data_IF_891882807519
#
_entry.id   IF_891882807519
#
_cell.length_a   1.000
_cell.length_b   1.000
_cell.length_c   1.000
_cell.angle_alpha   90.00
_cell.angle_beta   90.00
_cell.angle_gamma   90.00
#
_symmetry.space_group_name_H-M   'P 1'
#
loop_
_entity.id
_entity.type
_entity.pdbx_description
1 polymer ?
#
# COMPACT_ATOMS: atom_id res chain seq x y z
N UNK A 1 18.85 7.49 -18.46
CA UNK A 1 18.48 5.84 -17.96
C UNK A 1 17.41 6.39 -16.94
N UNK A 2 16.28 5.99 -16.59
CA UNK A 2 14.89 6.09 -15.85
C UNK A 2 15.67 4.87 -14.56
N UNK A 3 15.84 5.70 -13.35
CA UNK A 3 16.29 4.96 -12.23
C UNK A 3 14.99 3.47 -11.81
N UNK A 4 15.46 2.62 -12.60
CA UNK A 4 13.55 1.54 -12.27
C UNK A 4 13.81 1.40 -10.81
N UNK A 5 12.89 2.53 -9.85
CA UNK A 5 12.16 2.70 -9.38
C UNK A 5 11.82 0.49 -8.64
N UNK A 6 11.95 0.32 -7.58
CA UNK A 6 12.01 -0.97 -6.99
C UNK A 6 10.45 -1.20 -6.86
N UNK A 7 9.43 -1.99 -7.22
CA UNK A 7 8.25 -2.50 -6.58
C UNK A 7 8.39 -3.32 -5.80
N UNK A 8 7.25 -3.79 -5.12
CA UNK A 8 7.16 -5.07 -4.69
C UNK A 8 5.92 -6.40 -5.13
N UNK A 9 5.31 -5.17 -5.92
CA UNK A 9 3.93 -6.03 -6.91
C UNK A 9 4.73 -6.76 -8.50
N UNK A 10 4.61 -8.27 -8.29
CA UNK A 10 5.45 -8.64 -9.51
C UNK A 10 4.11 -9.11 -10.27
N UNK A 11 4.69 -9.82 -11.62
CA UNK A 11 4.02 -11.06 -12.50
C UNK A 11 4.74 -11.50 -12.70
N UNK A 12 4.41 -13.30 -12.73
CA UNK A 12 4.47 -14.14 -13.34
C UNK A 12 3.95 -14.53 -14.70
N UNK A 13 4.61 -14.15 -15.81
CA UNK A 13 4.37 -14.44 -16.77
C UNK A 13 3.74 -15.57 -17.61
N UNK A 14 4.00 -16.67 -16.84
CA UNK A 14 4.20 -18.17 -17.55
C UNK A 14 2.29 -18.49 -16.76
N UNK A 15 1.94 -17.79 -15.65
CA UNK A 15 1.25 -18.11 -15.24
C UNK A 15 -0.62 -17.25 -15.42
N UNK A 16 -0.03 -15.86 -16.38
CA UNK A 16 -0.85 -14.92 -16.38
C UNK A 16 -1.65 -15.06 -18.05
N UNK A 17 -2.81 -15.40 -17.90
CA UNK A 17 -3.98 -15.23 -19.20
C UNK A 17 -4.17 -14.11 -19.76
N UNK A 18 -4.19 -13.05 -19.58
CA UNK A 18 -4.28 -11.99 -19.90
C UNK A 18 -5.42 -11.48 -19.70
N UNK A 19 -6.71 -12.21 -19.29
CA UNK A 19 -7.93 -11.97 -19.01
C UNK A 19 -8.86 -10.76 -18.04
N UNK A 20 -7.65 -9.69 -18.67
CA UNK A 20 -7.99 -8.23 -18.50
C UNK A 20 -8.98 -8.23 -16.55
N UNK A 21 -9.10 -8.69 -15.99
CA UNK A 21 -9.00 -8.26 -14.86
C UNK A 21 -8.68 -7.63 -13.77
N UNK A 22 -6.92 -7.80 -13.30
CA UNK A 22 -6.68 -7.13 -12.93
C UNK A 22 -6.13 -5.20 -13.62
N UNK A 23 -6.37 -4.90 -15.07
CA UNK A 23 -6.33 -3.46 -15.53
C UNK A 23 -7.37 -3.02 -14.56
N UNK A 24 -8.69 -3.77 -15.07
CA UNK A 24 -9.85 -3.08 -14.67
C UNK A 24 -10.15 -2.68 -12.90
N UNK A 25 -9.37 -3.25 -12.19
CA UNK A 25 -9.11 -2.66 -10.54
C UNK A 25 -7.86 -1.99 -10.35
N UNK A 26 -7.59 -1.93 -10.94
CA UNK A 26 -5.89 -0.99 -10.93
C UNK A 26 -6.54 0.52 -10.51
N UNK A 27 -6.42 1.30 -9.36
CA UNK A 27 -6.50 2.24 -9.09
C UNK A 27 -5.90 3.55 -9.51
N UNK A 28 -4.75 3.21 -10.04
CA UNK A 28 -3.87 4.18 -10.95
C UNK A 28 -3.76 4.00 -12.30
N UNK A 29 -4.46 2.92 -13.03
CA UNK A 29 -4.29 2.08 -14.16
C UNK A 29 -3.08 2.13 -14.84
N UNK A 30 -2.64 1.86 -14.42
CA UNK A 30 -0.90 0.72 -14.21
C UNK A 30 -0.99 0.36 -14.49
N UNK A 31 -1.87 -0.80 -15.08
CA UNK A 31 -1.70 -2.31 -16.10
C UNK A 31 -2.13 -1.91 -17.41
N UNK A 32 -1.74 -2.57 -18.54
CA UNK A 32 -1.82 -2.92 -19.38
C UNK A 32 -1.71 -4.23 -19.94
N UNK A 33 -2.76 -4.99 -20.76
CA UNK A 33 -2.56 -5.96 -21.98
C UNK A 33 -2.00 -5.88 -22.92
N UNK A 34 -1.17 -6.33 -23.15
CA UNK A 34 -0.87 -6.68 -24.89
C UNK A 34 0.47 -7.78 -24.78
N UNK A 35 0.56 -8.37 -26.38
CA UNK A 35 0.21 -9.81 -26.05
C UNK A 35 0.07 -11.37 -25.59
N UNK A 36 -1.08 -10.69 -25.17
CA UNK A 36 -1.90 -12.03 -23.96
C UNK A 36 -1.56 -12.16 -22.75
N UNK A 37 -0.68 -11.03 -22.17
CA UNK A 37 -0.20 -10.98 -21.32
C UNK A 37 -0.26 -9.36 -20.15
N UNK A 38 0.01 -9.46 -19.01
CA UNK A 38 -0.07 -8.51 -18.46
C UNK A 38 1.06 -7.54 -18.02
N UNK A 39 0.80 -5.97 -18.22
CA UNK A 39 2.39 -5.44 -18.16
C UNK A 39 1.98 -4.63 -17.08
N UNK A 40 3.10 -3.90 -15.87
CA UNK A 40 2.81 -3.19 -14.94
C UNK A 40 3.72 -1.97 -15.12
N UNK A 41 2.98 -0.37 -15.32
CA UNK A 41 3.53 0.33 -15.67
C UNK A 41 4.10 1.29 -14.46
N UNK A 42 5.59 0.68 -13.97
CA UNK A 42 6.23 1.17 -12.40
C UNK A 42 5.51 2.00 -12.24
N UNK A 43 5.87 3.40 -12.58
CA UNK A 43 5.72 4.67 -12.70
C UNK A 43 4.23 5.29 -12.17
N UNK A 44 3.83 4.28 -12.31
CA UNK A 44 1.70 4.54 -11.89
C UNK A 44 1.95 3.21 -10.71
N UNK A 45 2.17 2.33 -10.77
CA UNK A 45 2.32 1.19 -9.92
C UNK A 45 2.27 1.75 -8.27
N UNK A 46 1.33 1.98 -7.69
CA UNK A 46 1.07 2.23 -6.05
C UNK A 46 1.83 1.03 -4.69
N UNK A 47 2.38 0.02 -5.52
CA UNK A 47 1.98 -1.21 -4.99
C UNK A 47 0.50 -1.76 -3.99
N UNK A 48 -0.52 -1.47 -4.35
CA UNK A 48 -1.81 -1.51 -3.20
C UNK A 48 -1.82 -2.95 -3.51
N UNK A 49 -1.46 -3.84 -4.04
CA UNK A 49 -2.08 -5.17 -4.24
C UNK A 49 -3.73 -5.70 -4.69
N UNK A 50 -3.85 -4.68 -5.35
CA UNK A 50 -5.37 -4.87 -5.81
C UNK A 50 -5.52 -5.69 -6.92
N UNK A 51 -3.96 -5.63 -7.43
CA UNK A 51 -4.18 -6.82 -8.90
C UNK A 51 -3.89 -8.49 -8.68
N UNK A 52 -3.27 -8.49 -7.33
CA UNK A 52 -3.03 -9.50 -6.15
C UNK A 52 -4.06 -10.75 -5.89
N UNK A 53 -5.05 -9.64 -5.41
CA UNK A 53 -6.07 -10.11 -5.01
C UNK A 53 -7.24 -10.96 -5.96
N UNK A 54 -7.26 -10.13 -7.22
CA UNK A 54 -8.46 -10.36 -8.38
C UNK A 54 -7.65 -11.10 -8.93
N UNK A 55 -6.60 -11.85 -9.42
CA UNK A 55 -5.90 -12.84 -10.15
C UNK A 55 -6.32 -14.03 -9.83
N UNK A 56 -7.49 -14.63 -10.24
CA UNK A 56 -7.73 -15.75 -10.52
C UNK A 56 -6.64 -17.43 -10.48
N UNK A 57 -5.62 -16.48 -11.62
CA UNK A 57 -4.34 -17.29 -11.94
C UNK A 57 -3.65 -17.55 -11.42
N UNK A 58 -3.41 -16.43 -10.12
CA UNK A 58 -2.18 -16.09 -9.07
C UNK A 58 -1.18 -16.07 -9.91
N UNK A 59 -0.91 -15.47 -11.11
CA UNK A 59 -0.13 -14.62 -11.91
C UNK A 59 0.60 -13.40 -10.74
N UNK A 60 0.01 -12.44 -10.29
CA UNK A 60 0.26 -11.55 -9.78
C UNK A 60 0.74 -11.85 -7.99
N UNK A 61 2.06 -11.48 -7.50
CA UNK A 61 2.28 -11.74 -6.21
C UNK A 61 3.19 -10.44 -5.78
N UNK A 62 3.46 -10.63 -4.85
CA UNK A 62 4.17 -9.53 -3.79
C UNK A 62 5.60 -10.47 -3.56
N UNK A 63 6.52 -9.70 -3.82
CA UNK A 63 8.14 -10.12 -4.02
C UNK A 63 8.33 -9.49 -2.15
N UNK A 64 8.77 -9.85 -1.34
CA UNK A 64 9.18 -10.10 -0.03
C UNK A 64 10.50 -10.94 0.17
N UNK A 65 11.02 -10.59 1.28
CA UNK A 65 12.38 -11.21 1.33
C UNK A 65 11.90 -12.62 1.95
N UNK A 66 12.71 -13.55 1.96
CA UNK A 66 12.64 -14.99 1.96
C UNK A 66 12.86 -15.06 3.02
N UNK A 67 12.83 -15.78 4.78
CA UNK A 67 13.54 -16.41 5.71
C UNK A 67 14.81 -16.36 5.67
N UNK A 68 15.72 -17.20 4.57
CA UNK A 68 16.57 -16.72 4.38
C UNK A 68 17.71 -15.82 4.80
N UNK A 69 17.16 -15.01 4.20
CA UNK A 69 17.55 -13.33 4.12
C UNK A 69 18.08 -13.14 5.73
N UNK A 70 17.86 -13.74 6.65
CA UNK A 70 18.15 -13.50 7.82
C UNK A 70 19.40 -14.36 8.48
N UNK A 71 19.66 -14.57 7.80
CA UNK A 71 21.22 -15.40 7.94
C UNK A 71 22.14 -14.48 7.73
N UNK A 72 21.95 -13.37 6.95
CA UNK A 72 23.22 -12.31 6.75
C UNK A 72 23.22 -11.45 7.93
N UNK A 73 22.65 -11.77 8.92
CA UNK A 73 22.66 -10.63 10.03
C UNK A 73 23.62 -11.92 11.40
N UNK A 74 23.27 -11.46 11.91
CA UNK A 74 24.39 -12.21 13.35
C UNK A 74 23.40 -12.24 14.47
N UNK A 75 22.50 -10.78 14.09
CA UNK A 75 21.55 -10.84 15.24
C UNK A 75 20.02 -10.78 14.88
N UNK A 76 18.85 -11.21 14.49
CA UNK A 76 17.79 -11.13 14.61
C UNK A 76 16.68 -10.44 15.07
N UNK A 77 16.34 -8.98 14.55
CA UNK A 77 14.80 -8.51 15.30
C UNK A 77 13.23 -8.94 14.82
N UNK A 78 12.42 -9.30 14.69
CA UNK A 78 11.65 -9.40 14.59
C UNK A 78 10.66 -8.47 14.69
N UNK A 79 10.08 -7.55 13.58
CA UNK A 79 9.00 -6.36 13.91
C UNK A 79 7.26 -7.17 13.83
N UNK A 80 7.03 -7.42 14.59
CA UNK A 80 5.19 -7.98 14.10
C UNK A 80 4.70 -6.67 13.84
N UNK A 81 3.93 -6.63 12.47
CA UNK A 81 2.49 -5.93 12.14
C UNK A 81 1.43 -6.21 13.40
N UNK A 82 0.78 -5.24 13.85
CA UNK A 82 -0.19 -5.14 14.50
C UNK A 82 -1.30 -6.12 14.39
N UNK A 83 -1.59 -6.41 13.58
CA UNK A 83 -2.70 -7.33 12.36
C UNK A 83 -2.27 -8.83 12.13
N UNK A 84 -0.83 -8.99 12.52
CA UNK A 84 -0.47 -10.24 12.44
C UNK A 84 -1.40 -11.01 13.87
N UNK A 85 -1.89 -10.07 14.76
CA UNK A 85 -2.34 -10.89 15.98
C UNK A 85 -3.83 -11.25 15.43
N UNK A 86 -4.48 -10.66 14.63
CA UNK A 86 -6.29 -10.86 13.77
C UNK A 86 -5.61 -12.75 12.97
N UNK A 87 -4.48 -13.02 12.88
CA UNK A 87 -4.03 -14.06 11.79
C UNK A 87 -4.34 -15.26 12.70
N UNK A 88 -4.46 -15.20 13.93
CA UNK A 88 -4.56 -16.78 14.85
C UNK A 88 -5.96 -16.54 15.52
N UNK A 89 -6.20 -18.07 15.67
CA UNK A 89 -7.46 -17.74 16.28
C UNK A 89 -7.39 -18.11 17.76
N UNK A 90 -7.97 -17.50 18.98
CA UNK A 90 -8.15 -17.67 20.53
C UNK A 90 -6.99 -17.48 20.77
N UNK A 91 -6.16 -16.53 20.59
CA UNK A 91 -5.31 -15.65 21.17
C UNK A 91 -5.85 -15.37 22.39
N UNK A 92 -5.30 -15.37 23.54
CA UNK A 92 -5.26 -14.37 24.94
C UNK A 92 -5.00 -13.40 25.16
N UNK A 93 -3.55 -13.51 24.67
CA UNK A 93 -2.58 -11.87 24.84
C UNK A 93 -1.54 -12.03 23.50
N UNK A 94 -1.27 -10.54 23.01
CA UNK A 94 -0.22 -10.74 21.42
C UNK A 94 0.88 -11.14 22.31
N UNK A 95 1.42 -11.64 23.59
CA UNK A 95 2.35 -12.38 24.35
C UNK A 95 2.30 -13.53 23.77
N UNK A 96 1.34 -14.13 22.65
CA UNK A 96 1.82 -15.56 22.60
C UNK A 96 2.65 -15.25 21.10
N UNK A 97 1.95 -14.67 20.03
CA UNK A 97 2.89 -13.88 19.22
C UNK A 97 4.27 -13.82 19.06
N UNK A 98 4.32 -12.93 19.84
CA UNK A 98 5.74 -12.70 20.57
C UNK A 98 6.79 -13.43 20.74
N UNK A 99 6.30 -14.42 21.98
CA UNK A 99 6.73 -15.62 22.59
C UNK A 99 7.17 -16.92 21.28
N UNK A 100 6.21 -16.88 20.25
CA UNK A 100 5.96 -17.79 19.11
C UNK A 100 7.32 -17.11 18.52
N UNK A 101 7.82 -15.87 17.81
CA UNK A 101 8.44 -15.61 17.27
C UNK A 101 10.02 -15.78 17.94
N UNK A 102 10.34 -15.74 18.80
CA UNK A 102 11.56 -16.22 19.87
C UNK A 102 11.49 -17.32 19.52
N UNK A 103 10.44 -18.14 19.86
CA UNK A 103 10.58 -19.54 19.84
C UNK A 103 10.72 -20.08 18.15
N UNK A 104 10.91 -19.93 17.56
CA UNK A 104 11.07 -19.93 15.70
C UNK A 104 12.85 -19.37 15.42
N UNK A 105 13.20 -19.07 16.95
CA UNK A 105 15.02 -18.44 16.36
C UNK A 105 14.82 -16.96 16.06
N UNK A 106 14.21 -15.99 16.47
CA UNK A 106 14.21 -14.29 16.46
C UNK A 106 15.04 -14.15 17.82
N UNK A 107 16.45 -13.04 18.00
CA UNK A 107 16.81 -13.27 18.96
C UNK A 107 16.03 -11.92 19.82
N UNK A 108 15.45 -11.06 19.31
CA UNK A 108 14.37 -9.64 20.43
C UNK A 108 13.06 -9.50 19.28
N UNK A 109 12.08 -9.59 20.05
CA UNK A 109 10.94 -9.06 19.46
C UNK A 109 10.17 -7.93 19.74
N UNK A 110 10.20 -6.73 18.68
CA UNK A 110 9.72 -5.32 19.10
C UNK A 110 8.34 -5.31 17.85
N UNK A 111 6.87 -5.06 19.14
CA UNK A 111 5.80 -5.45 17.93
C UNK A 111 6.04 -3.74 17.69
N UNK A 112 5.14 -3.72 16.62
CA UNK A 112 4.91 -2.41 15.91
C UNK A 112 3.83 -1.37 16.25
N UNK A 113 3.13 -2.33 17.21
CA UNK A 113 2.24 -1.52 17.98
C UNK A 113 2.59 -0.90 18.85
N UNK A 114 3.70 -0.74 19.49
CA UNK A 114 4.67 0.00 21.06
C UNK A 114 5.41 1.17 19.71
N UNK A 115 5.67 0.47 17.86
CA UNK A 115 5.87 2.08 17.58
C UNK A 115 4.48 2.59 17.23
N UNK A 116 3.15 2.47 16.99
CA UNK A 116 2.36 2.70 16.89
C UNK A 116 2.02 4.09 17.99
N UNK A 117 2.18 3.47 19.51
CA UNK A 117 1.77 4.63 20.08
C UNK A 117 2.31 5.73 20.40
N UNK A 118 3.94 5.56 19.80
CA UNK A 118 4.67 6.65 19.88
C UNK A 118 4.75 7.42 18.52
N UNK A 119 4.07 7.04 17.21
CA UNK A 119 3.68 7.92 16.49
C UNK A 119 2.57 8.59 16.40
N UNK A 120 1.29 7.45 17.57
CA UNK A 120 -0.10 8.98 17.63
C UNK A 120 0.23 9.56 18.87
N UNK A 121 1.25 9.26 19.68
CA UNK A 121 1.56 10.71 20.47
C UNK A 121 2.51 11.77 19.50
N UNK A 122 3.30 11.55 18.63
CA UNK A 122 3.68 12.29 17.49
C UNK A 122 3.03 13.30 16.18
N UNK A 123 2.34 12.62 16.17
CA UNK A 123 0.56 13.26 15.42
C UNK A 123 0.24 14.00 15.84
N UNK A 124 -0.37 13.58 17.26
CA UNK A 124 -0.77 14.38 18.58
C UNK A 124 -0.54 15.95 18.46
N UNK A 125 1.01 16.14 19.24
CA UNK A 125 2.23 16.68 19.19
C UNK A 125 1.93 17.64 18.08
N UNK A 126 2.31 17.22 16.32
CA UNK A 126 2.07 18.03 15.47
C UNK A 126 0.94 18.52 15.22
N UNK A 127 -0.20 18.03 15.59
CA UNK A 127 -1.32 18.62 15.02
C UNK A 127 -2.01 19.63 16.05
N UNK A 128 -1.21 19.43 17.95
CA UNK A 128 -1.62 20.67 18.45
C UNK A 128 -0.63 22.05 17.80
N UNK A 129 0.25 21.73 16.84
CA UNK A 129 0.77 23.19 16.23
C UNK A 129 0.51 23.46 15.14
N UNK A 130 -0.89 22.87 14.82
CA UNK A 130 -1.18 22.74 13.10
C UNK A 130 -2.01 24.02 13.04
N UNK A 131 -2.30 24.55 11.65
CA UNK A 131 -2.69 25.57 11.33
C UNK A 131 -4.06 25.28 10.70
N UNK A 132 -5.24 26.27 10.62
CA UNK A 132 -6.21 26.15 9.89
C UNK A 132 -6.27 25.24 8.30
N UNK A 133 -5.29 26.11 7.53
CA UNK A 133 -5.16 25.88 6.24
C UNK A 133 -4.24 24.04 6.41
N UNK A 134 -3.54 24.03 7.57
CA UNK A 134 -3.62 22.18 7.28
C UNK A 134 -3.70 21.22 7.05
N UNK A 135 -5.62 21.72 7.72
CA UNK A 135 -6.52 20.88 7.74
C UNK A 135 -7.02 20.74 6.28
N UNK A 136 -7.60 19.39 5.86
CA UNK A 136 -7.55 18.22 6.98
C UNK A 136 -6.45 17.79 6.57
N UNK A 137 -6.15 17.18 8.52
CA UNK A 137 -4.61 16.36 8.02
C UNK A 137 -4.88 14.67 7.49
N UNK A 138 -3.83 13.90 6.46
CA UNK A 138 -3.93 12.88 6.51
C UNK A 138 -3.11 12.11 6.99
N UNK A 139 -3.91 10.94 7.21
CA UNK A 139 -2.93 10.04 7.28
C UNK A 139 -1.55 9.88 6.65
N UNK A 140 -0.09 9.14 6.78
CA UNK A 140 1.09 8.41 6.29
C UNK A 140 0.85 7.35 6.65
N UNK A 141 0.42 6.91 7.42
CA UNK A 141 0.30 5.43 7.57
C UNK A 141 0.71 4.23 6.66
N UNK A 142 -0.46 4.63 5.72
CA UNK A 142 -0.79 3.29 4.64
C UNK A 142 -0.09 3.98 3.53
N UNK A 143 1.24 3.07 2.69
CA UNK A 143 2.43 3.49 2.18
C UNK A 143 1.71 3.56 0.74
N UNK A 144 0.66 3.17 0.23
CA UNK A 144 -0.33 3.00 -0.98
C UNK A 144 -1.11 4.05 -1.02
N UNK A 145 -1.29 4.24 -0.05
CA UNK A 145 -2.65 6.11 -0.09
C UNK A 145 -1.62 6.99 0.19
N UNK A 146 -0.32 7.29 0.20
CA UNK A 146 0.67 8.48 0.42
C UNK A 146 1.00 8.25 -1.09
N UNK A 147 1.42 7.19 -1.97
CA UNK A 147 1.38 7.19 -3.15
C UNK A 147 0.76 7.55 -4.65
N UNK A 148 -0.84 6.93 -4.29
CA UNK A 148 -2.09 7.13 -4.62
C UNK A 148 -2.00 9.32 -4.44
N UNK A 149 -2.00 9.76 -3.56
CA UNK A 149 -1.88 10.45 -3.66
C UNK A 149 -0.84 11.83 -4.25
N UNK A 150 -0.12 11.10 -4.40
CA UNK A 150 1.32 11.45 -5.33
C UNK A 150 1.28 11.38 -6.59
N UNK A 151 0.47 10.12 -7.07
CA UNK A 151 -0.08 9.95 -8.71
C UNK A 151 -1.50 11.03 -9.37
N UNK A 152 -2.30 10.96 -7.84
CA UNK A 152 -3.77 11.42 -8.70
C UNK A 152 -3.91 13.09 -7.83
N UNK A 153 -4.24 12.64 -6.80
CA UNK A 153 -4.29 13.87 -6.12
C UNK A 153 -3.20 15.27 -5.31
N UNK A 154 -2.20 15.31 -6.15
CA UNK A 154 -0.62 16.22 -5.57
C UNK A 154 -1.37 17.38 -4.98
N UNK A 155 -2.08 17.74 -5.16
CA UNK A 155 -2.77 18.95 -4.40
C UNK A 155 -3.00 18.86 -2.59
N UNK A 156 -3.25 17.59 -2.99
CA UNK A 156 -3.79 17.02 -1.54
C UNK A 156 -2.09 16.84 -0.51
N UNK A 157 -1.20 16.98 -1.04
CA UNK A 157 0.83 16.80 -0.45
C UNK A 157 0.65 17.38 0.88
N UNK A 158 0.40 18.33 0.58
CA UNK A 158 0.48 19.67 1.87
C UNK A 158 0.18 19.02 2.80
N UNK A 159 -1.15 18.45 3.07
CA UNK A 159 -2.45 17.99 4.31
C UNK A 159 -1.83 16.62 4.69
N UNK A 160 -0.51 15.83 3.88
CA UNK A 160 0.01 14.52 4.67
C UNK A 160 0.51 14.71 5.36
N UNK A 161 0.50 13.98 7.13
CA UNK A 161 1.38 13.96 8.26
C UNK A 161 3.16 13.60 7.77
N UNK A 162 3.44 14.46 8.43
CA UNK A 162 5.11 14.21 7.98
C UNK A 162 5.35 13.53 9.10
N UNK A 163 4.92 12.22 9.58
CA UNK A 163 5.95 11.45 10.62
C UNK A 163 6.03 10.33 10.43
N UNK A 164 7.16 9.66 10.36
CA UNK A 164 7.69 8.59 9.54
C UNK A 164 6.35 7.24 10.82
N UNK A 165 6.36 6.38 9.50
CA UNK A 165 5.78 5.31 9.67
C UNK A 165 5.70 4.43 10.81
N UNK A 166 4.95 3.53 11.89
CA UNK A 166 5.32 3.07 12.93
C UNK A 166 6.29 1.93 13.03
N UNK A 167 6.55 1.20 11.68
CA UNK A 167 7.70 -0.34 11.36
C UNK A 167 9.05 0.80 11.52
N UNK A 168 8.74 1.87 11.23
CA UNK A 168 10.02 2.43 11.45
C UNK A 168 10.83 3.05 12.50
N UNK A 169 9.82 3.49 12.96
CA UNK A 169 9.71 3.86 14.58
C UNK A 169 10.24 2.81 15.36
N UNK A 170 9.24 1.78 15.66
CA UNK A 170 9.99 0.31 15.83
C UNK A 170 10.97 -0.12 15.76
N UNK A 171 11.63 -0.03 14.01
CA UNK A 171 13.17 -0.61 13.89
C UNK A 171 13.84 0.21 14.93
N UNK A 172 14.05 1.56 14.50
CA UNK A 172 14.83 2.57 15.39
C UNK A 172 15.27 2.36 16.30
N UNK A 173 13.67 2.53 17.52
CA UNK A 173 13.79 1.93 18.57
C UNK A 173 14.66 0.51 18.88
N UNK A 174 14.00 -0.24 18.71
CA UNK A 174 14.66 -2.21 18.67
C UNK A 174 15.92 -1.77 18.16
N UNK A 175 16.32 -1.50 17.61
CA UNK A 175 17.77 -1.46 17.08
C UNK A 175 18.78 -0.87 18.06
N UNK A 176 18.17 0.08 18.75
CA UNK A 176 19.15 1.50 19.60
C UNK A 176 19.39 0.57 20.61
N UNK A 177 18.36 0.00 21.33
CA UNK A 177 18.20 -0.59 22.77
C UNK A 177 18.32 -1.84 22.44
N UNK A 178 18.34 -2.47 21.52
CA UNK A 178 19.14 -4.28 21.52
C UNK A 178 20.64 -3.93 21.12
N UNK A 179 21.17 -2.92 20.43
CA UNK A 179 22.68 -3.16 20.32
C UNK A 179 23.40 -1.71 21.65
N UNK A 180 22.70 -1.11 22.43
CA UNK A 180 23.01 -1.24 23.43
C UNK A 180 22.88 -2.19 24.59
N UNK A 181 21.87 -2.73 24.60
CA UNK A 181 21.95 -3.85 25.79
C UNK A 181 22.94 -4.77 25.61
N UNK A 182 23.29 -4.90 24.30
CA UNK A 182 24.18 -6.15 23.83
C UNK A 182 24.96 -5.61 23.82
N UNK A 183 25.73 -4.38 23.49
CA UNK A 183 27.05 -3.85 22.75
C UNK A 183 27.08 -4.48 21.61
N UNK A 184 26.75 -4.35 20.86
CA UNK A 184 26.83 -4.90 19.44
C UNK A 184 26.63 -3.89 18.54
N UNK A 185 27.14 -4.06 16.96
CA UNK A 185 27.01 -2.82 16.24
C UNK A 185 25.75 -2.78 15.07
N UNK A 186 25.45 -1.47 14.64
CA UNK A 186 24.27 -1.88 14.47
C UNK A 186 24.32 -2.58 12.78
N UNK A 187 24.92 -2.97 12.40
CA UNK A 187 25.23 -3.34 11.25
C UNK A 187 25.33 -5.03 11.48
N UNK A 188 25.66 -5.55 12.62
CA UNK A 188 24.97 -6.52 13.21
C UNK A 188 23.75 -7.40 13.17
N UNK A 189 23.20 -6.13 13.48
CA UNK A 189 21.79 -6.55 13.72
C UNK A 189 20.33 -6.36 12.51
N UNK A 190 20.12 -7.66 12.22
CA UNK A 190 18.84 -7.29 11.19
C UNK A 190 17.50 -6.97 11.75
N UNK A 191 16.71 -6.28 11.29
CA UNK A 191 15.33 -5.95 11.53
C UNK A 191 14.39 -6.18 10.58
N UNK A 192 13.41 -6.87 11.10
CA UNK A 192 12.54 -7.69 9.84
C UNK A 192 10.87 -7.44 10.34
N UNK A 193 10.50 -6.63 9.25
CA UNK A 193 8.99 -6.73 9.01
C UNK A 193 8.05 -7.71 8.95
N UNK A 194 7.12 -8.14 10.18
CA UNK A 194 6.50 -9.43 9.52
C UNK A 194 5.09 -8.28 8.81
N UNK A 195 5.22 -8.47 7.17
CA UNK A 195 4.40 -7.50 6.62
C UNK A 195 2.84 -8.15 5.86
N UNK A 196 1.53 -7.41 6.64
CA UNK A 196 0.67 -7.95 5.37
C UNK A 196 0.68 -7.16 4.15
N UNK A 197 1.37 -6.72 3.52
CA UNK A 197 1.35 -5.30 2.92
C UNK A 197 2.87 -5.62 1.80
N UNK A 198 2.39 -5.56 0.43
CA UNK A 198 3.67 -5.70 -0.70
C UNK A 198 4.07 -4.12 -0.74
N UNK A 199 2.96 -2.98 0.10
CA UNK A 199 3.53 -1.76 -0.44
C UNK A 199 4.53 -1.32 0.46
N UNK A 200 4.89 -2.22 1.72
CA UNK A 200 5.71 -1.92 3.16
C UNK A 200 6.87 -2.54 2.52
N UNK A 201 7.05 -3.47 2.09
CA UNK A 201 8.56 -3.92 1.09
C UNK A 201 9.04 -2.97 0.48
N UNK A 202 7.77 -2.34 -0.18
CA UNK A 202 8.48 -1.22 -1.73
C UNK A 202 8.82 0.04 -0.49
N UNK A 203 8.12 0.56 0.03
CA UNK A 203 8.44 1.53 1.63
C UNK A 203 9.75 1.67 1.81
N UNK A 204 10.41 0.15 2.16
CA UNK A 204 11.66 -0.26 2.94
C UNK A 204 12.86 0.38 1.64
N UNK A 205 12.63 -0.52 0.37
CA UNK A 205 13.69 0.01 -0.55
C UNK A 205 13.63 0.96 -1.20
N UNK A 206 12.16 1.80 -0.98
CA UNK A 206 12.26 2.49 -2.20
C UNK A 206 11.30 3.61 -0.51
N UNK A 207 11.77 4.65 0.06
CA UNK A 207 11.03 4.77 1.31
C UNK A 207 10.66 6.38 0.67
N UNK A 208 9.56 6.44 1.55
CA UNK A 208 8.85 7.82 1.15
C UNK A 208 8.98 8.75 2.86
N UNK A 209 9.14 10.17 2.18
CA UNK A 209 9.44 11.05 2.93
C UNK A 209 10.78 10.50 3.87
N UNK A 210 11.69 9.67 3.78
CA UNK A 210 13.28 9.93 4.22
C UNK A 210 13.76 9.65 3.30
N UNK A 211 15.56 9.41 3.44
CA UNK A 211 16.75 8.58 2.85
C UNK A 211 16.52 7.16 2.45
N UNK A 212 16.84 6.81 4.17
CA UNK A 212 16.93 5.38 4.49
C UNK A 212 15.79 4.73 5.37
N UNK A 213 15.22 3.25 4.93
CA UNK A 213 14.34 2.74 6.11
C UNK A 213 15.26 2.18 7.21
N UNK A 214 14.84 2.55 8.37
CA UNK A 214 15.92 1.45 9.35
C UNK A 214 15.16 0.11 9.34
N UNK A 215 13.83 -0.29 8.89
CA UNK A 215 14.16 -1.99 8.69
C UNK A 215 15.00 -2.09 7.43
N UNK A 216 15.19 -3.58 7.64
CA UNK A 216 16.61 -4.16 6.92
C UNK A 216 15.64 -4.93 5.59
N UNK A 217 14.54 -5.77 5.93
CA UNK A 217 13.70 -6.27 5.35
C UNK A 217 12.02 -6.78 5.64
N UNK A 218 11.56 -7.36 4.69
CA UNK A 218 10.07 -7.63 5.45
C UNK A 218 9.69 -9.14 4.54
N UNK A 219 9.27 -9.57 5.63
CA UNK A 219 8.42 -11.07 5.64
C UNK A 219 7.41 -11.19 5.53
N UNK A 220 6.72 -12.04 4.67
CA UNK A 220 5.73 -12.22 4.63
C UNK A 220 4.77 -13.21 5.78
N UNK A 221 3.64 -12.12 5.97
CA UNK A 221 3.07 -13.49 7.22
C UNK A 221 2.61 -14.45 6.72
N UNK A 222 1.93 -14.87 5.28
CA UNK A 222 1.63 -15.93 4.69
C UNK A 222 2.66 -17.11 4.73
N UNK A 223 4.15 -16.31 4.68
CA UNK A 223 4.90 -17.55 4.62
C UNK A 223 5.55 -18.20 6.07
N UNK A 224 5.34 -17.54 6.94
CA UNK A 224 5.74 -17.73 8.68
C UNK A 224 4.59 -18.70 9.03
N UNK A 225 3.38 -18.17 8.39
CA UNK A 225 1.95 -18.18 9.46
C UNK A 225 1.99 -19.85 10.24
N UNK A 226 2.38 -20.73 9.11
CA UNK A 226 2.29 -22.26 9.55
C UNK A 226 3.68 -22.36 10.45
N UNK A 227 4.21 -21.81 10.29
CA UNK A 227 5.40 -22.08 11.27
C UNK A 227 5.38 -21.30 12.75
N UNK A 228 4.68 -20.53 12.43
CA UNK A 228 4.49 -19.53 13.99
C UNK A 228 3.45 -20.53 14.36
N UNK A 229 2.13 -20.15 14.32
CA UNK A 229 1.24 -21.42 14.33
C UNK A 229 1.62 -22.48 15.14
N UNK A 230 2.42 -23.52 15.07
CA UNK A 230 2.93 -24.51 15.42
C UNK A 230 3.84 -23.98 16.67
N UNK A 231 4.71 -23.00 16.96
CA UNK A 231 4.92 -22.21 17.89
C UNK A 231 3.76 -22.01 19.25
N UNK A 232 3.15 -20.81 18.70
CA UNK A 232 2.02 -20.40 19.38
C UNK A 232 1.56 -21.52 20.45
N UNK A 233 1.00 -22.64 19.70
CA UNK A 233 0.66 -23.77 20.76
C UNK A 233 1.23 -24.59 21.60
N UNK A 234 1.96 -24.07 21.61
CA UNK A 234 3.25 -25.00 22.64
C UNK A 234 3.71 -23.80 23.65
N UNK A 235 3.12 -22.71 23.55
CA UNK A 235 3.48 -21.32 24.19
C UNK A 235 2.70 -21.22 25.25
N UNK A 236 3.00 -21.64 27.18
CA UNK A 236 2.31 -21.30 27.50
C UNK A 236 2.14 -20.07 28.39
N UNK A 237 0.81 -19.13 28.27
CA UNK A 237 0.64 -17.87 28.60
C UNK A 237 0.97 -17.34 30.46
N UNK A 238 2.55 -17.30 30.85
CA UNK A 238 2.20 -16.22 31.95
C UNK A 238 3.54 -14.83 31.40
N UNK A 239 4.09 -14.96 30.15
CA UNK A 239 4.33 -13.70 29.80
C UNK A 239 3.80 -12.79 29.77
N UNK A 240 4.40 -11.39 30.23
CA UNK A 240 3.93 -10.06 29.82
C UNK A 240 4.60 -9.12 29.33
N UNK A 241 5.22 -10.15 27.58
CA UNK A 241 5.87 -9.31 27.24
C UNK A 241 5.43 -8.33 25.84
N UNK A 242 3.85 -8.38 25.48
CA UNK A 242 3.25 -7.31 25.31
C UNK A 242 3.50 -5.83 26.10
N UNK A 243 3.62 -4.89 25.48
CA UNK A 243 4.02 -3.55 26.03
C UNK A 243 2.90 -2.60 25.53
N UNK A 244 2.50 -2.23 24.10
CA UNK A 244 1.34 -1.72 23.50
C UNK A 244 0.28 -1.43 24.33
N UNK A 245 -0.43 -0.09 23.80
CA UNK A 245 -1.33 -0.14 24.42
C UNK A 245 -2.70 -0.91 23.48
N UNK A 246 -3.67 -0.58 24.08
CA UNK A 246 -4.64 -1.26 22.86
C UNK A 246 -4.97 0.16 22.24
N UNK A 247 -4.92 1.01 21.88
CA UNK A 247 -4.65 2.00 20.81
C UNK A 247 -3.92 1.42 19.23
N UNK A 248 -2.85 1.17 20.22
CA UNK A 248 -1.54 0.86 19.22
C UNK A 248 -1.76 -0.50 18.70
N UNK A 249 -2.58 -1.12 19.34
CA UNK A 249 -2.90 -2.53 18.77
C UNK A 249 -4.24 -2.66 17.65
N UNK A 250 -4.77 -1.43 18.08
CA UNK A 250 -5.81 -1.16 17.34
C UNK A 250 -5.52 -0.44 15.68
N UNK A 251 -4.49 0.03 15.99
CA UNK A 251 -3.89 0.60 14.54
C UNK A 251 -3.85 -0.52 13.28
N UNK A 252 -3.96 -2.52 13.51
CA UNK A 252 -3.92 -3.63 13.03
C UNK A 252 -5.04 -3.47 11.88
N UNK A 253 -6.51 -2.35 12.39
CA UNK A 253 -7.21 -2.23 11.61
C UNK A 253 -8.13 -0.75 11.27
N UNK A 254 -9.10 -1.08 10.56
CA UNK A 254 -9.70 0.43 9.58
C UNK A 254 -10.24 1.21 11.08
N UNK A 255 -9.66 2.76 11.07
CA UNK A 255 -10.84 3.10 12.14
C UNK A 255 -9.72 3.23 13.28
N UNK A 256 -8.51 2.46 13.46
CA UNK A 256 -8.04 2.13 15.15
C UNK A 256 -6.46 3.55 14.94
N UNK A 257 -6.16 3.74 13.81
CA UNK A 257 -5.35 5.35 13.91
C UNK A 257 -6.16 6.69 14.29
N UNK A 258 -7.51 6.71 13.38
CA UNK A 258 -8.49 7.82 13.79
C UNK A 258 -8.90 7.94 15.24
N UNK A 259 -9.08 6.65 15.93
CA UNK A 259 -9.80 6.59 17.43
C UNK A 259 -8.34 7.17 18.01
N UNK A 260 -7.40 6.70 18.07
CA UNK A 260 -6.50 6.63 18.61
C UNK A 260 -5.72 8.18 18.83
N UNK A 261 -5.49 9.01 17.30
CA UNK A 261 -5.18 9.96 17.20
C UNK A 261 -6.25 11.50 17.36
N UNK A 262 -7.56 11.28 16.40
CA UNK A 262 -8.27 12.28 16.95
C UNK A 262 -9.83 11.92 16.87
N UNK A 263 -10.37 10.99 17.88
CA UNK A 263 -11.86 10.14 17.65
C UNK A 263 -12.86 11.54 17.09
N UNK A 264 -12.83 12.53 17.80
CA UNK A 264 -13.41 13.10 17.46
C UNK A 264 -13.24 14.29 15.54
N UNK A 265 -14.47 14.50 15.08
CA UNK A 265 -14.41 14.61 13.66
C UNK A 265 -13.13 14.44 12.51
N UNK A 266 -13.17 13.05 12.87
CA UNK A 266 -12.12 12.12 11.72
C UNK A 266 -12.89 11.38 11.31
N UNK A 267 -12.41 10.87 9.82
CA UNK A 267 -13.15 9.76 9.16
C UNK A 267 -11.91 8.88 8.55
N UNK A 268 -12.54 7.68 9.28
CA UNK A 268 -11.52 6.32 8.68
C UNK A 268 -12.09 5.64 7.56
N UNK A 269 -11.55 5.47 6.50
CA UNK A 269 -12.01 5.25 5.01
C UNK A 269 -11.43 3.65 4.92
N UNK A 270 -11.96 2.65 4.65
CA UNK A 270 -10.83 1.16 3.73
C UNK A 270 -11.35 1.00 2.41
N UNK A 271 -10.82 0.49 1.84
CA UNK A 271 -11.05 -0.08 0.66
C UNK A 271 -10.55 1.01 -0.34
N UNK A 272 -9.81 0.70 -1.63
CA UNK A 272 -8.71 2.03 -2.41
C UNK A 272 -9.56 2.37 -2.73
N UNK A 273 -10.84 1.83 -3.21
CA UNK A 273 -12.18 2.81 -4.54
C UNK A 273 -12.83 3.67 -3.56
N UNK A 274 -13.35 3.54 -2.26
CA UNK A 274 -13.63 4.08 -1.61
C UNK A 274 -12.75 5.13 -1.19
N UNK A 275 -11.39 5.19 -0.57
CA UNK A 275 -10.63 6.12 -0.15
C UNK A 275 -10.00 6.75 -1.48
N UNK A 276 -10.56 6.62 -2.69
CA UNK A 276 -10.24 7.29 -3.83
C UNK A 276 -11.38 8.49 -4.07
N UNK A 277 -13.05 7.95 -3.99
CA UNK A 277 -13.50 9.09 -3.78
C UNK A 277 -14.06 9.95 -2.52
N UNK A 278 -13.32 9.60 -1.51
CA UNK A 278 -12.96 10.47 -0.78
C UNK A 278 -12.22 11.54 -0.71
N UNK A 279 -11.51 11.07 -0.80
CA UNK A 279 -9.95 12.07 -1.26
C UNK A 279 -10.34 12.92 -2.58
N UNK A 280 -11.33 12.80 -3.54
CA UNK A 280 -11.98 13.48 -4.62
C UNK A 280 -13.22 14.64 -4.06
N UNK A 281 -13.65 14.00 -2.66
CA UNK A 281 -14.35 15.13 -2.14
C UNK A 281 -13.77 16.07 -1.18
N UNK A 282 -12.33 15.68 -0.80
CA UNK A 282 -11.22 16.62 0.38
C UNK A 282 -11.11 17.07 -0.65
N UNK A 283 -10.31 16.81 -1.69
CA UNK A 283 -9.96 17.81 -3.16
C UNK A 283 -10.90 18.90 -3.27
N UNK A 284 -11.90 17.89 -3.63
CA UNK A 284 -13.31 19.28 -3.98
C UNK A 284 -13.64 20.56 -2.67
N UNK A 285 -12.94 20.48 -1.37
CA UNK A 285 -13.31 21.09 -0.57
C UNK A 285 -14.74 21.03 -0.17
N UNK A 286 -15.15 20.22 -0.16
CA UNK A 286 -16.67 19.73 0.74
C UNK A 286 -16.45 19.34 2.32
N UNK A 287 -15.52 18.84 2.24
CA UNK A 287 -15.31 18.22 3.68
C UNK A 287 -14.57 19.40 5.21
N UNK A 288 -15.35 19.97 4.81
CA UNK A 288 -14.31 21.40 5.92
C UNK A 288 -14.52 20.79 7.24
N UNK A 289 -14.92 20.58 7.89
CA UNK A 289 -15.24 20.44 9.39
C UNK A 289 -14.62 19.06 9.82
N UNK A 290 -13.51 18.32 8.41
CA UNK A 290 -12.75 17.44 8.42
C UNK A 290 -11.49 17.59 9.24
N UNK A 291 -10.98 17.04 10.84
CA UNK A 291 -10.25 17.46 10.91
C UNK A 291 -8.70 16.23 10.85
N UNK A 292 -9.29 14.76 10.51
CA UNK A 292 -8.40 14.08 10.77
C UNK A 292 -9.10 12.66 9.74
N UNK A 293 -8.14 12.45 8.46
CA UNK A 293 -8.28 11.47 7.41
C UNK A 293 -7.74 10.39 7.48
N UNK A 294 -8.26 8.99 7.86
CA UNK A 294 -7.20 7.73 7.72
C UNK A 294 -7.88 7.09 6.81
N UNK A 295 -6.84 6.91 5.61
CA UNK A 295 -7.15 5.98 4.49
C UNK A 295 -6.25 4.93 4.08
N UNK A 296 -6.69 3.65 4.02
CA UNK A 296 -6.34 2.44 3.85
C UNK A 296 -6.47 1.68 2.63
N UNK A 297 -5.67 1.19 2.15
CA UNK A 297 -6.20 0.60 0.94
C UNK A 297 -6.40 -0.93 0.37
N UNK A 298 -6.80 -1.61 1.86
CA UNK A 298 -7.32 -2.76 1.90
C UNK A 298 -8.83 -2.28 2.98
N UNK A 299 -9.45 -3.39 2.68
CA UNK A 299 -10.58 -3.90 2.71
C UNK A 299 -10.49 -3.84 4.51
N UNK A 300 -11.14 -3.48 5.66
CA UNK A 300 -11.09 -3.40 7.03
C UNK A 300 -9.44 -3.07 7.58
N UNK A 301 -8.71 -2.69 6.64
CA UNK A 301 -7.13 -1.89 6.97
C UNK A 301 -6.17 -2.92 6.66
N UNK A 302 -4.98 -2.68 7.65
CA UNK A 302 -3.94 -4.17 7.63
C UNK A 302 -4.50 -5.31 7.90
N UNK A 303 -5.48 -5.50 8.22
CA UNK A 303 -6.04 -7.13 8.64
C UNK A 303 -6.43 -8.01 7.11
N UNK A 304 -6.60 -6.81 6.06
CA UNK A 304 -7.07 -6.95 4.96
C UNK A 304 -5.93 -7.23 3.84
N UNK A 305 -4.57 -7.07 4.34
CA UNK A 305 -3.77 -7.23 3.33
C UNK A 305 -3.70 -8.31 2.39
N UNK A 306 -3.02 -8.14 1.42
CA UNK A 306 -2.60 -9.16 0.00
C UNK A 306 -1.45 -10.21 0.46
N UNK A 307 -0.87 -10.03 1.92
CA UNK A 307 -0.29 -11.24 2.49
C UNK A 307 -0.56 -11.68 3.73
N UNK A 308 -2.15 -11.63 4.07
CA UNK A 308 -2.84 -12.23 5.34
C UNK A 308 -3.02 -13.32 4.84
N UNK A 309 -3.26 -14.31 6.10
CA UNK A 309 -3.97 -15.80 5.47
C UNK A 309 -5.24 -15.74 6.21
N UNK A 310 -6.19 -15.01 7.22
CA UNK A 310 -7.08 -14.79 7.73
C UNK A 310 -8.16 -14.15 7.14
N UNK A 311 -9.56 -14.40 7.02
CA UNK A 311 -10.89 -13.44 6.42
C UNK A 311 -10.48 -12.24 7.15
N UNK A 312 -10.46 -10.48 6.19
CA UNK A 312 -10.30 -9.37 6.62
C UNK A 312 -11.50 -9.52 7.89
N UNK A 313 -12.31 -9.77 7.95
CA UNK A 313 -13.65 -9.63 8.85
C UNK A 313 -13.46 -10.38 10.25
N UNK A 314 -12.97 -11.75 10.11
CA UNK A 314 -12.75 -12.28 10.89
C UNK A 314 -11.15 -11.81 12.04
N UNK A 315 -10.26 -11.94 11.28
CA UNK A 315 -8.97 -11.16 11.74
C UNK A 315 -9.41 -9.72 12.17
N UNK A 316 -10.34 -8.83 11.84
CA UNK A 316 -10.29 -7.67 12.65
C UNK A 316 -11.27 -8.32 13.82
N UNK A 317 -12.07 -9.33 13.81
CA UNK A 317 -13.07 -9.44 14.78
C UNK A 317 -11.98 -10.14 16.15
N UNK A 318 -11.23 -10.62 16.07
CA UNK A 318 -10.00 -11.62 16.28
C UNK A 318 -9.44 -10.56 17.43
N UNK A 319 -8.68 -9.16 16.25
CA UNK A 319 -8.36 -7.98 16.95
C UNK A 319 -9.27 -7.59 18.28
N UNK A 320 -10.19 -7.24 17.50
CA UNK A 320 -11.40 -6.31 18.49
C UNK A 320 -11.11 -6.93 19.97
N UNK A 321 -10.89 -8.26 19.61
CA UNK A 321 -11.53 -9.07 20.90
C UNK A 321 -10.37 -9.62 21.55
N UNK A 322 -8.78 -9.48 21.41
CA UNK A 322 -7.53 -8.85 22.47
C UNK A 322 -7.95 -7.45 22.54
N UNK A 323 -7.90 -6.29 21.91
CA UNK A 323 -8.12 -5.02 22.87
C UNK A 323 -8.80 -5.04 23.76
N UNK A 324 -9.54 -5.63 24.57
CA UNK A 324 -10.12 -5.91 25.78
C UNK A 324 -9.01 -6.31 26.58
N UNK A 325 -8.43 -7.45 26.54
CA UNK A 325 -6.93 -7.97 27.35
C UNK A 325 -6.10 -6.79 27.59
N UNK A 326 -5.52 -5.74 26.51
CA UNK A 326 -4.62 -4.71 26.52
C UNK A 326 -5.05 -3.77 27.46
N UNK A 327 -3.47 -3.03 27.85
CA UNK A 327 -3.24 -1.72 28.51
C UNK A 327 -4.39 -0.96 27.64
N UNK A 328 -5.15 -0.27 28.54
CA UNK A 328 -6.10 0.93 27.73
C UNK A 328 -5.57 1.97 28.22
N UNK A 329 -4.39 2.27 28.28
CA UNK A 329 -3.62 3.90 28.92
C UNK A 329 -3.54 4.32 27.83
N UNK A 330 -3.99 5.66 27.64
CA UNK A 330 -3.69 6.52 26.52
C UNK A 330 -2.19 6.98 25.81
N UNK A 331 -1.92 6.57 24.92
CA UNK A 331 -0.64 6.99 24.06
C UNK A 331 0.07 8.28 24.40
N UNK A 332 -0.65 9.05 25.05
CA UNK A 332 -0.08 10.35 25.58
C UNK A 332 0.30 10.28 26.75
N UNK A 333 -0.06 9.16 27.87
CA UNK A 333 0.21 9.37 28.67
C UNK A 333 1.25 8.18 29.06
N UNK A 334 1.11 6.85 28.08
CA UNK A 334 1.69 5.97 27.91
C UNK A 334 3.22 5.78 27.69
N UNK A 335 3.46 6.86 26.68
CA UNK A 335 4.47 7.06 25.72
C UNK A 335 5.37 7.81 26.25
N UNK A 336 6.54 7.96 26.97
CA UNK A 336 7.43 9.12 27.75
C UNK A 336 7.26 9.74 26.33
N UNK A 337 7.36 10.91 26.81
CA UNK A 337 7.62 12.59 25.64
C UNK A 337 9.12 12.31 25.18
N UNK A 338 10.12 12.13 26.11
CA UNK A 338 11.42 12.19 25.41
C UNK A 338 11.99 10.96 24.43
N UNK A 339 10.56 10.07 24.01
CA UNK A 339 10.73 9.56 22.34
C UNK A 339 10.77 10.24 21.57
N UNK A 340 9.80 11.18 21.62
CA UNK A 340 9.67 12.57 20.37
C UNK A 340 11.15 13.38 19.78
N UNK A 341 11.75 13.15 20.96
CA UNK A 341 13.01 14.40 20.93
C UNK A 341 14.66 13.27 20.83
N UNK A 342 14.21 12.10 21.47
CA UNK A 342 15.07 10.79 21.46
C UNK A 342 15.10 10.26 20.13
N UNK A 343 14.38 10.55 19.04
CA UNK A 343 14.57 9.51 17.89
C UNK A 343 14.09 11.00 16.66
N UNK A 344 14.24 10.69 15.48
CA UNK A 344 14.47 10.99 14.36
C UNK A 344 12.57 10.82 13.46
N UNK A 345 11.58 11.26 14.63
CA UNK A 345 10.06 10.75 14.25
C UNK A 345 9.91 11.52 12.81
N UNK A 346 10.32 13.01 12.59
CA UNK A 346 9.50 13.68 11.33
C UNK A 346 10.16 13.15 10.32
N UNK A 347 9.73 13.24 9.18
CA UNK A 347 9.81 12.40 7.61
C UNK A 347 11.33 13.97 7.52
N UNK A 348 12.30 13.30 6.98
CA UNK A 348 13.54 14.19 6.68
C UNK A 348 13.98 14.82 4.42
N UNK A 349 12.67 14.06 4.17
CA UNK A 349 12.60 14.31 3.00
C UNK A 349 11.06 14.83 2.49
N UNK A 350 10.65 15.99 1.51
CA UNK A 350 9.50 15.73 1.28
C UNK A 350 8.68 14.99 0.55
N UNK A 351 7.35 14.77 0.82
CA UNK A 351 6.57 13.99 -0.07
C UNK A 351 6.30 14.62 -1.67
N UNK A 352 6.95 14.10 -2.65
CA UNK A 352 6.92 15.06 -3.88
C UNK A 352 5.83 14.42 -5.01
N UNK A 353 5.20 14.96 -5.55
CA UNK A 353 4.20 14.10 -7.32
C UNK A 353 5.08 13.30 -7.66
N UNK A 354 4.30 12.66 -8.03
CA UNK A 354 4.39 11.22 -9.31
C UNK A 354 4.65 11.93 -10.68
N UNK A 355 5.14 12.72 -11.53
CA UNK A 355 5.21 13.02 -12.80
C UNK A 355 4.76 12.23 -13.92
N UNK A 356 3.86 11.13 -13.37
CA UNK A 356 3.44 10.27 -14.24
C UNK A 356 2.73 11.04 -15.87
N UNK A 357 2.58 11.75 -15.97
CA UNK A 357 1.70 12.16 -17.34
C UNK A 357 2.59 12.74 -18.09
N UNK A 358 3.43 12.58 -18.23
CA UNK A 358 4.68 13.71 -19.36
C UNK A 358 4.31 12.55 -20.78
N UNK A 359 3.79 13.28 -21.39
CA UNK A 359 3.61 12.54 -23.01
C UNK A 359 4.19 13.04 -23.80
N UNK A 360 5.36 14.03 -23.56
CA UNK A 360 6.86 14.35 -24.09
C UNK A 360 7.98 14.94 -23.44
N UNK A 361 9.06 15.00 -23.72
CA UNK A 361 9.56 15.88 -22.98
C UNK A 361 9.90 17.16 -23.30
N UNK A 362 9.52 17.48 -24.61
CA UNK A 362 9.04 18.80 -25.36
C UNK A 362 7.68 19.28 -24.73
N UNK A 363 7.21 19.92 -25.11
CA UNK A 363 6.55 21.08 -24.44
C UNK A 363 5.46 20.87 -25.74
N UNK A 364 5.92 21.71 -26.39
CA UNK A 364 4.95 21.36 -27.98
C UNK A 364 4.95 20.25 -28.49
N UNK A 365 5.62 19.43 -28.33
CA UNK A 365 4.96 17.98 -28.41
C UNK A 365 4.08 17.12 -27.99
N UNK A 366 4.07 17.27 -26.49
CA UNK A 366 3.09 17.17 -25.81
C UNK A 366 2.08 17.62 -25.79
N UNK A 367 2.08 18.84 -25.72
CA UNK A 367 0.71 19.78 -26.16
C UNK A 367 -0.39 19.00 -27.72
N UNK A 368 0.45 18.37 -28.90
CA UNK A 368 0.14 18.29 -29.69
C UNK A 368 -0.32 16.59 -29.59
N UNK A 369 0.38 16.16 -28.66
CA UNK A 369 -0.30 14.36 -28.10
C UNK A 369 -1.43 14.46 -27.56
N UNK A 370 -1.66 15.54 -26.69
CA UNK A 370 -2.76 16.03 -25.57
C UNK A 370 -3.76 16.21 -26.34
N UNK A 371 -3.83 17.19 -27.66
CA UNK A 371 -4.77 17.51 -28.49
C UNK A 371 -5.17 16.26 -29.11
N UNK A 372 -4.44 15.19 -29.64
CA UNK A 372 -4.73 14.23 -30.73
C UNK A 372 -5.29 12.87 -29.72
N UNK A 373 -5.16 13.02 -28.37
CA UNK A 373 -5.05 12.47 -27.18
C UNK A 373 -6.77 12.94 -27.27
N UNK A 374 -6.94 13.49 -27.05
CA UNK A 374 -8.46 14.13 -26.64
C UNK A 374 -9.48 14.02 -28.10
N UNK A 375 -8.86 14.16 -29.39
CA UNK A 375 -9.95 13.41 -30.56
C UNK A 375 -9.98 12.16 -30.71
N UNK A 376 -9.01 11.32 -30.35
CA UNK A 376 -9.12 9.64 -30.04
C UNK A 376 -10.12 9.73 -29.54
N UNK A 377 -10.06 10.24 -28.00
CA UNK A 377 -10.89 9.98 -26.83
C UNK A 377 -12.37 9.84 -27.58
N UNK A 378 -12.59 11.06 -28.54
CA UNK A 378 -14.44 11.67 -28.70
C UNK A 378 -14.90 10.61 -29.75
N UNK A 379 -13.81 9.91 -30.49
CA UNK A 379 -13.91 8.74 -31.72
C UNK A 379 -14.08 7.48 -30.88
N UNK A 380 -13.72 7.10 -29.85
CA UNK A 380 -14.12 6.12 -28.79
C UNK A 380 -15.41 5.82 -28.35
N UNK A 381 -15.67 4.72 -27.97
CA UNK A 381 -17.35 4.20 -27.79
C UNK A 381 -17.56 4.85 -26.57
N UNK A 382 -16.30 5.12 -25.68
CA UNK A 382 -16.82 4.97 -23.85
C UNK A 382 -17.17 4.09 -23.08
N UNK A 383 -16.81 3.31 -23.15
CA UNK A 383 -17.55 2.20 -22.73
C UNK A 383 -16.49 1.23 -21.71
N UNK A 384 -14.86 1.70 -21.45
CA UNK A 384 -14.07 1.60 -20.79
C UNK A 384 -14.24 0.01 -20.10
N UNK A 385 -14.80 -0.69 -21.57
CA UNK A 385 -14.35 -2.43 -21.57
C UNK A 385 -13.26 -2.99 -21.41
N UNK A 386 -12.28 -2.76 -21.36
CA UNK A 386 -10.98 -3.17 -21.03
C UNK A 386 -10.28 -3.68 -22.20
N UNK A 387 -10.99 -4.14 -23.38
CA UNK A 387 -10.51 -5.22 -24.39
C UNK A 387 -9.62 -5.12 -25.43
N UNK A 388 -9.32 -3.98 -25.71
CA UNK A 388 -7.93 -3.38 -26.09
C UNK A 388 -6.89 -3.38 -25.14
N UNK A 389 -6.95 -4.15 -24.11
CA UNK A 389 -6.18 -4.04 -22.98
C UNK A 389 -5.40 -2.91 -22.22
N UNK A 390 -6.45 -1.56 -22.33
CA UNK A 390 -5.83 -0.60 -21.34
C UNK A 390 -7.27 -0.43 -20.81
N UNK A 391 -7.38 -0.12 -19.37
CA UNK A 391 -8.50 -0.17 -18.26
C UNK A 391 -9.55 1.04 -19.13
N UNK A 392 -9.34 2.52 -19.31
CA UNK A 392 -10.26 3.23 -20.22
C UNK A 392 -9.88 3.85 -21.28
N UNK A 393 -11.08 4.02 -22.24
CA UNK A 393 -10.39 4.50 -23.30
C UNK A 393 -9.79 5.91 -23.31
N UNK A 394 -9.68 6.46 -22.45
CA UNK A 394 -8.60 7.35 -22.17
C UNK A 394 -7.18 7.05 -22.34
N UNK A 395 -7.16 5.81 -21.53
CA UNK A 395 -5.53 5.16 -21.35
C UNK A 395 -5.45 4.83 -22.73
N UNK A 396 -6.36 4.31 -23.37
CA UNK A 396 -6.13 3.75 -24.75
C UNK A 396 -5.81 4.82 -25.77
N UNK A 397 -6.22 6.12 -25.67
CA UNK A 397 -5.84 7.15 -26.34
C UNK A 397 -4.40 7.00 -26.27
N UNK A 398 -4.40 7.32 -24.60
CA UNK A 398 -2.92 7.59 -24.28
C UNK A 398 -1.93 6.78 -24.65
N UNK A 399 -2.35 5.32 -24.88
CA UNK A 399 -1.29 4.36 -25.77
C UNK A 399 -1.02 4.41 -27.11
N UNK A 400 -2.04 5.14 -27.82
CA UNK A 400 -2.40 5.01 -29.33
C UNK A 400 -1.04 6.30 -29.56
N UNK A 401 -1.21 7.45 -29.00
CA UNK A 401 -0.41 8.73 -28.95
C UNK A 401 1.25 8.36 -28.71
N UNK A 402 1.31 7.50 -27.30
CA UNK A 402 2.30 7.30 -27.48
C UNK A 402 3.22 5.88 -28.31
N UNK A 403 2.50 5.52 -29.24
CA UNK A 403 2.96 4.44 -30.03
C UNK A 403 2.36 2.76 -29.21
N UNK A 404 2.01 2.84 -28.50
CA UNK A 404 2.01 1.17 -27.76
C UNK A 404 0.81 0.79 -28.65
N UNK A 405 -0.33 1.27 -29.06
CA UNK A 405 -1.47 0.48 -29.49
C UNK A 405 -1.80 1.34 -30.56
N UNK A 406 -3.00 0.69 -31.61
CA UNK A 406 -3.38 1.68 -32.90
C UNK A 406 -4.68 1.16 -32.78
N UNK A 407 -5.58 2.45 -33.63
CA UNK A 407 -7.03 2.41 -33.33
C UNK A 407 -7.71 1.17 -33.52
N UNK A 408 -7.27 0.21 -34.43
CA UNK A 408 -7.58 -1.21 -34.98
C UNK A 408 -7.97 -1.82 -33.90
N UNK A 409 -7.36 -1.50 -32.88
CA UNK A 409 -7.07 -2.68 -31.45
C UNK A 409 -8.14 -2.78 -30.69
N UNK A 410 -9.09 -1.79 -30.89
CA UNK A 410 -10.41 -1.27 -30.47
C UNK A 410 -11.40 -2.47 -31.27
N UNK A 411 -12.00 -3.19 -30.67
CA UNK A 411 -12.99 -4.58 -31.24
C UNK A 411 -14.13 -3.61 -31.68
N UNK A 412 -14.27 -2.56 -30.97
CA UNK A 412 -15.84 -1.80 -31.11
C UNK A 412 -15.47 -1.28 -32.94
N UNK A 413 -14.22 -0.83 -33.15
CA UNK A 413 -13.59 0.23 -34.44
C UNK A 413 -13.49 -0.55 -35.26
N UNK A 414 -12.97 -1.81 -34.97
CA UNK A 414 -12.49 -2.56 -35.72
C UNK A 414 -13.57 -3.68 -36.25
N UNK A 415 -14.57 -3.69 -35.61
CA UNK A 415 -16.18 -4.24 -35.90
C UNK A 415 -16.99 -3.53 -37.03
N UNK A 416 -16.82 -1.93 -36.63
CA UNK A 416 -17.26 -0.94 -37.32
C UNK A 416 -16.69 -1.25 -38.94
N UNK A 417 -15.08 -1.08 -39.07
CA UNK A 417 -14.43 -0.49 -40.36
C UNK A 417 -14.62 -2.25 -41.03
N UNK A 418 -14.72 -3.55 -40.60
CA UNK A 418 -15.16 -4.88 -40.70
C UNK A 418 -16.50 -5.19 -41.86
N UNK A 419 -17.16 -4.38 -41.02
CA UNK A 419 -18.86 -3.95 -41.39
C UNK A 419 -19.05 -3.59 -42.62
N UNK A 420 -18.54 -2.19 -42.65
CA UNK A 420 -17.64 -0.77 -44.38
C UNK A 420 -17.31 -1.94 -45.03
N UNK A 421 -16.36 -2.27 -44.74
CA UNK A 421 -15.49 -3.44 -45.60
C UNK A 421 -16.15 -4.77 -46.27
N UNK A 422 -16.94 -5.32 -45.46
CA UNK A 422 -17.98 -6.11 -46.28
C UNK A 422 -19.32 -5.83 -46.74
N UNK A 423 -19.81 -4.22 -46.80
CA UNK A 423 -20.48 -3.78 -47.52
C UNK A 423 -19.93 -3.46 -48.95
N UNK A 424 -18.83 -2.82 -48.69
CA UNK A 424 -18.01 -2.21 -50.06
C UNK A 424 -17.53 -3.61 -50.70
N UNK A 425 -17.30 -4.86 -50.20
CA UNK A 425 -17.09 -6.17 -51.51
C UNK A 425 -18.51 -6.41 -51.57
N UNK A 426 -19.50 -6.48 -51.21
CA UNK A 426 -20.98 -6.92 -51.75
C UNK A 426 -21.12 -5.72 -53.12
N UNK A 427 -20.74 -4.60 -52.79
CA UNK A 427 -21.04 -3.48 -53.85
C UNK A 427 -20.47 -3.71 -54.94
N UNK A 428 -18.93 -3.99 -54.77
CA UNK A 428 -17.99 -4.06 -55.90
C UNK A 428 -18.44 -5.44 -56.72
N UNK A 429 -18.66 -6.41 -55.85
CA UNK A 429 -19.18 -7.49 -56.54
C UNK A 429 -20.83 -7.13 -57.42
N UNK A 430 -21.14 -6.49 -57.10
CA UNK A 430 -22.81 -6.40 -57.93
C UNK A 430 -22.38 -5.32 -58.80
N UNK A 431 -21.17 -4.55 -59.12
CA UNK A 431 -20.84 -3.79 -60.24
C UNK A 431 -20.87 -4.84 -61.51
N UNK A 432 -21.34 -5.07 -61.85
CA UNK A 432 -21.06 -5.54 -63.57
C UNK A 432 -20.48 -4.28 -64.18
N UNK A 433 -19.47 -5.26 -65.25
CA UNK A 433 -18.73 -4.14 -66.13
C UNK A 433 -20.03 -3.97 -67.17
N UNK A 434 -20.34 -2.83 -67.69
CA UNK A 434 -21.50 -2.28 -68.60
C UNK A 434 -19.75 -2.66 -69.55
#
# INVERSE_FOLDING_TARGET
MQDKRFHSVRLDKEKCKGCTNCLKRCPTEAIRVRGGRAHIIDERCIDCGECIRVCDYHAKYAQTDPLSSLEQFKYKIALPAPSLYGQFKHLISPSQVLDGLLAMGFDEVYEVASGADIVTRAIRERMRNAQPEDYPIISSACPAIVRLIRVRFPDLLSHIIDIRQPMEVAAMVAKKEFCKKHNVEPGDVGCFFITPCAAKMTAIRNPIGHETSAVDGAISMLEIYGILASHIKKVHTDSNRATASSYGVGWASSGGEAAAVAPEHSMAVDGIENVIRVLEEIENNKLQDLVFFEGAACTGGCVGGPLTFENSYVARNAVQTLLSGCDITHPDDKVNASYLGKYPLIADKPVLPNSVMRLDDDIVEAMKKMERMEEIVRSLPGYDCGSCGSPTCRTFAEDIVRGFATEMDCIHILKERLKIMAQQMVELAKTTRE
#
